data_IF_853684582239
#
_entry.id   IF_853684582239
#
_cell.length_a   1.000
_cell.length_b   1.000
_cell.length_c   1.000
_cell.angle_alpha   90.00
_cell.angle_beta   90.00
_cell.angle_gamma   90.00
#
_symmetry.space_group_name_H-M   'P 1'
#
loop_
_entity.id
_entity.type
_entity.pdbx_description
1 polymer ?
#
# COMPACT_ATOMS: atom_id res chain seq x y z
N UNK A 1 -3.18 -12.54 15.32
CA UNK A 1 -3.64 -12.06 13.98
C UNK A 1 -2.87 -10.75 13.52
N UNK A 2 -2.26 -10.86 12.58
CA UNK A 2 -1.65 -9.51 12.53
C UNK A 2 -2.92 -9.16 11.05
N UNK A 3 -3.33 -8.12 11.87
CA UNK A 3 -4.84 -7.14 11.18
C UNK A 3 -3.93 -6.96 9.87
N UNK A 4 -4.60 -7.39 8.81
CA UNK A 4 -4.62 -6.82 7.16
C UNK A 4 -4.96 -5.35 7.35
N UNK A 5 -3.87 -4.63 7.79
CA UNK A 5 -3.83 -2.96 8.20
C UNK A 5 -4.31 -2.04 7.26
N UNK A 6 -5.24 -1.88 7.18
CA UNK A 6 -5.92 -0.26 6.55
C UNK A 6 -4.58 0.52 5.91
N UNK A 7 -3.62 0.37 4.73
CA UNK A 7 -2.70 1.36 4.61
C UNK A 7 -3.23 3.17 4.82
N UNK A 8 -4.51 3.24 5.24
CA UNK A 8 -4.28 4.64 5.41
C UNK A 8 -4.72 5.11 6.66
N UNK A 9 -3.78 4.87 7.55
CA UNK A 9 -3.52 5.11 8.82
C UNK A 9 -3.24 6.71 9.36
N UNK A 10 -3.78 7.10 10.27
CA UNK A 10 -3.24 8.57 10.85
C UNK A 10 -1.98 8.82 10.88
N UNK A 11 -0.74 7.97 10.55
CA UNK A 11 0.55 8.27 10.69
C UNK A 11 0.97 8.37 9.54
N UNK A 12 0.20 7.53 8.66
CA UNK A 12 0.55 7.34 6.95
C UNK A 12 0.08 9.00 6.43
N UNK A 13 -1.45 9.44 6.99
CA UNK A 13 -2.12 10.81 6.50
C UNK A 13 -0.82 11.91 6.82
N UNK A 14 -0.58 12.29 7.73
CA UNK A 14 0.52 12.81 8.98
C UNK A 14 1.55 12.44 7.82
N UNK A 15 2.31 11.31 7.08
CA UNK A 15 3.62 11.16 6.67
C UNK A 15 3.11 12.01 4.95
N UNK A 16 1.63 11.94 4.62
CA UNK A 16 1.64 12.28 3.11
C UNK A 16 1.21 13.76 3.32
N UNK A 17 0.76 14.12 4.37
CA UNK A 17 0.86 15.92 4.34
C UNK A 17 1.52 16.40 4.42
N UNK A 18 2.75 16.01 5.06
CA UNK A 18 4.14 16.94 5.67
C UNK A 18 5.30 16.39 4.65
N UNK A 19 5.32 15.67 3.77
CA UNK A 19 6.14 15.37 2.42
C UNK A 19 6.44 16.19 1.75
N UNK A 20 7.33 16.32 1.02
CA UNK A 20 7.47 17.31 -0.15
C UNK A 20 6.18 16.71 -1.36
N UNK A 21 5.75 17.69 -2.09
CA UNK A 21 4.64 17.47 -3.30
C UNK A 21 5.57 16.35 -4.22
N UNK A 22 7.11 16.87 -4.48
CA UNK A 22 7.74 15.81 -5.13
C UNK A 22 8.02 14.12 -4.97
N UNK A 23 7.70 13.91 -3.31
CA UNK A 23 8.43 13.35 -2.90
C UNK A 23 7.19 11.95 -3.42
N UNK A 24 7.70 10.82 -3.23
CA UNK A 24 6.56 9.71 -3.66
C UNK A 24 6.57 8.72 -2.00
N UNK A 25 5.36 8.67 -1.96
CA UNK A 25 5.04 7.90 -0.40
C UNK A 25 4.33 6.95 -1.16
N UNK A 26 4.55 5.50 -0.38
CA UNK A 26 3.31 4.46 -0.70
C UNK A 26 3.44 3.40 0.78
N UNK A 27 1.87 4.30 1.16
CA UNK A 27 2.09 3.15 2.43
C UNK A 27 1.86 1.03 2.23
N UNK A 28 1.78 1.12 0.66
CA UNK A 28 2.07 -0.44 0.61
C UNK A 28 3.47 -0.61 0.43
N UNK A 29 4.75 -0.33 1.12
CA UNK A 29 5.54 -0.63 0.57
C UNK A 29 6.13 -1.81 1.20
N UNK A 30 5.35 -2.22 2.59
CA UNK A 30 6.01 -3.10 3.18
C UNK A 30 5.34 -4.50 2.27
N UNK A 31 3.90 -4.33 2.07
CA UNK A 31 3.25 -5.49 1.35
C UNK A 31 4.18 -5.72 -0.08
N UNK A 32 4.43 -4.56 -0.12
CA UNK A 32 5.62 -4.58 -1.80
C UNK A 32 7.17 -5.73 -1.59
N UNK A 33 7.39 -4.87 -0.50
CA UNK A 33 8.78 -5.89 0.46
C UNK A 33 9.12 -7.17 0.65
N UNK A 34 7.48 -7.74 1.22
CA UNK A 34 7.26 -9.24 1.23
C UNK A 34 6.79 -9.58 -0.54
N UNK A 35 6.56 -8.78 -1.23
CA UNK A 35 6.51 -9.96 -2.35
C UNK A 35 7.78 -10.30 -2.82
N UNK A 36 9.10 -9.34 -2.60
CA UNK A 36 10.09 -9.33 -3.25
C UNK A 36 10.62 -10.00 -2.50
N UNK A 37 10.72 -10.33 -1.39
CA UNK A 37 11.46 -11.05 -0.25
C UNK A 37 10.63 -12.73 -0.83
N UNK A 38 9.59 -12.78 -1.07
CA UNK A 38 9.19 -14.03 -1.81
C UNK A 38 9.61 -14.44 -3.03
N UNK A 39 9.43 -13.57 -4.24
CA UNK A 39 10.64 -13.63 -5.39
C UNK A 39 11.92 -14.32 -5.05
N UNK A 40 12.53 -13.36 -4.26
CA UNK A 40 14.06 -13.75 -4.07
C UNK A 40 14.05 -15.42 -3.41
N UNK A 41 13.35 -15.01 -2.88
CA UNK A 41 13.73 -17.18 -1.88
C UNK A 41 13.00 -18.11 -2.99
N UNK A 42 11.95 -17.60 -4.09
CA UNK A 42 11.70 -18.60 -4.88
C UNK A 42 12.29 -18.38 -6.37
N UNK A 43 13.53 -17.82 -6.76
CA UNK A 43 14.51 -18.00 -7.94
C UNK A 43 13.37 -17.38 -8.82
N UNK A 44 12.49 -15.80 -8.55
CA UNK A 44 11.80 -15.27 -8.99
C UNK A 44 10.62 -16.12 -9.68
N UNK A 45 10.08 -16.59 -9.42
CA UNK A 45 8.59 -17.78 -9.32
C UNK A 45 7.48 -16.72 -8.76
N UNK A 46 6.71 -16.55 -9.97
CA UNK A 46 5.60 -15.47 -9.69
C UNK A 46 4.36 -16.43 -8.88
N UNK A 47 4.54 -17.44 -9.39
CA UNK A 47 3.17 -18.30 -9.21
C UNK A 47 3.15 -19.04 -7.67
N UNK A 48 4.25 -19.20 -6.97
CA UNK A 48 4.30 -19.12 -5.61
C UNK A 48 4.59 -17.49 -4.59
N UNK A 49 4.17 -16.84 -5.40
CA UNK A 49 4.05 -15.50 -4.45
C UNK A 49 2.63 -14.54 -4.69
N UNK A 50 1.64 -15.27 -5.15
CA UNK A 50 0.58 -14.54 -5.74
C UNK A 50 -0.20 -14.05 -4.80
N UNK A 51 -0.08 -14.39 -3.76
CA UNK A 51 -1.33 -14.19 -2.42
C UNK A 51 -0.12 -12.81 -2.08
N UNK A 52 1.26 -12.45 -2.10
CA UNK A 52 1.96 -11.20 -1.45
C UNK A 52 1.85 -10.53 -2.51
N UNK A 53 1.16 -10.80 -4.15
CA UNK A 53 1.04 -9.85 -4.82
C UNK A 53 -0.13 -9.59 -4.63
N UNK A 54 -1.21 -10.54 -4.17
CA UNK A 54 -2.45 -9.79 -3.79
C UNK A 54 -2.71 -8.62 -2.55
N UNK A 55 -2.26 -9.16 -1.94
CA UNK A 55 -1.82 -7.95 -0.86
C UNK A 55 -1.46 -6.72 -1.07
N UNK A 56 -0.50 -6.50 -1.93
CA UNK A 56 -0.13 -5.34 -2.73
C UNK A 56 -1.06 -4.82 -3.50
N UNK A 57 -1.77 -5.30 -4.10
CA UNK A 57 -3.06 -4.59 -4.68
C UNK A 57 -4.17 -4.35 -4.09
N UNK A 58 -4.48 -5.25 -2.96
CA UNK A 58 -5.75 -4.79 -2.10
C UNK A 58 -5.42 -3.50 -1.73
N UNK A 59 -3.81 -3.46 -0.49
CA UNK A 59 -3.66 -2.05 -0.10
C UNK A 59 -3.64 -1.32 -0.89
N UNK A 60 -3.29 -1.24 -2.06
CA UNK A 60 -3.08 -0.03 -3.30
C UNK A 60 -4.33 0.15 -3.69
N UNK A 61 -5.46 -0.35 -3.59
CA UNK A 61 -6.79 -0.02 -4.05
C UNK A 61 -7.54 0.85 -2.42
N UNK A 62 -7.12 0.33 -1.62
CA UNK A 62 -8.08 0.94 -0.28
C UNK A 62 -7.30 2.33 -0.02
N UNK A 63 -5.93 2.02 -0.53
CA UNK A 63 -5.44 3.72 -0.69
C UNK A 63 -6.11 4.72 -1.58
N UNK A 64 -6.42 4.18 -2.48
CA UNK A 64 -7.05 5.06 -3.80
C UNK A 64 -8.14 5.15 -3.68
N UNK A 65 -9.15 3.99 -2.90
CA UNK A 65 -10.43 4.94 -3.03
C UNK A 65 -10.39 5.69 -1.65
N UNK A 66 -9.86 5.72 -0.37
CA UNK A 66 -9.55 6.38 0.43
C UNK A 66 -9.67 7.64 -0.08
N UNK A 67 -8.28 8.06 -0.79
CA UNK A 67 -8.23 9.48 -0.73
C UNK A 67 -9.07 10.08 -1.93
N UNK A 68 -10.09 9.18 -2.89
CA UNK A 68 -10.49 9.61 -3.37
C UNK A 68 -12.43 10.22 -2.81
N UNK A 69 -12.45 9.70 -1.65
CA UNK A 69 -13.36 9.83 -0.34
C UNK A 69 -12.96 10.85 0.12
N UNK A 70 -11.73 11.10 0.63
CA UNK A 70 -11.25 12.39 1.35
C UNK A 70 -11.12 13.48 -0.18
N UNK A 71 -11.06 13.51 -1.18
CA UNK A 71 -11.33 14.47 -2.27
C UNK A 71 -12.54 14.71 -2.46
N UNK A 72 -13.37 13.87 -2.46
CA UNK A 72 -14.77 14.00 -2.50
C UNK A 72 -15.56 14.75 -1.41
N UNK A 73 -15.41 14.26 -0.57
CA UNK A 73 -15.84 15.41 0.83
C UNK A 73 -15.38 16.57 1.06
N UNK A 74 -14.26 17.19 0.39
CA UNK A 74 -14.04 18.26 -0.22
C UNK A 74 -14.59 19.29 -0.75
N UNK A 75 -15.04 18.30 -1.95
CA UNK A 75 -15.78 19.10 -2.86
C UNK A 75 -17.28 19.66 -2.90
N UNK A 76 -18.26 18.74 -1.64
CA UNK A 76 -19.66 18.39 -1.22
C UNK A 76 -20.00 19.76 -0.68
#
# INVERSE_FOLDING_TARGET
MVSTGDPWTPETREKFEKKDRSAYLDPCQEAAARSIRCLHRNNGDRTMCSDYFQAYRDCKKAWLEQRKKEKKGWFS
#
